data_IF_307597161479
#
_entry.id   IF_307597161479
#
_cell.length_a   1.000
_cell.length_b   1.000
_cell.length_c   1.000
_cell.angle_alpha   90.00
_cell.angle_beta   90.00
_cell.angle_gamma   90.00
#
_symmetry.space_group_name_H-M   'P 1'
#
loop_
_entity.id
_entity.type
_entity.pdbx_description
1 polymer ?
#
# COMPACT_ATOMS: atom_id res chain seq x y z
N UNK A 1 22.17 -53.72 -15.60
CA UNK A 1 21.80 -52.54 -15.66
C UNK A 1 20.44 -52.33 -15.49
N UNK A 2 19.51 -53.33 -15.44
CA UNK A 2 17.80 -53.20 -14.65
C UNK A 2 17.37 -53.08 -13.22
N UNK A 3 18.27 -53.52 -12.50
CA UNK A 3 18.51 -53.58 -11.11
C UNK A 3 18.82 -52.23 -10.16
N UNK A 4 19.46 -50.73 -11.06
CA UNK A 4 19.61 -49.95 -10.26
C UNK A 4 18.32 -48.69 -10.81
N UNK A 5 17.50 -49.12 -11.86
CA UNK A 5 16.25 -48.05 -12.34
C UNK A 5 15.49 -48.13 -11.27
N UNK A 6 14.77 -49.27 -10.96
CA UNK A 6 13.80 -49.01 -9.85
C UNK A 6 13.79 -48.12 -9.00
N UNK A 7 14.93 -48.44 -7.72
CA UNK A 7 14.92 -47.81 -6.99
C UNK A 7 15.28 -46.42 -7.22
N UNK A 8 15.95 -45.99 -8.19
CA UNK A 8 16.53 -44.41 -8.76
C UNK A 8 14.57 -44.02 -9.01
N UNK A 9 13.90 -44.79 -10.00
CA UNK A 9 12.47 -44.28 -10.21
C UNK A 9 11.94 -43.81 -9.09
N UNK A 10 11.85 -44.71 -8.14
CA UNK A 10 10.96 -45.15 -6.73
C UNK A 10 11.98 -43.72 -5.55
N UNK A 11 12.64 -42.97 -5.84
CA UNK A 11 13.21 -41.98 -4.83
C UNK A 11 12.52 -41.09 -5.83
N UNK A 12 13.35 -40.48 -7.45
CA UNK A 12 12.49 -39.95 -8.14
C UNK A 12 11.17 -39.10 -7.50
N UNK A 13 10.29 -40.41 -7.78
CA UNK A 13 9.02 -39.98 -7.31
C UNK A 13 8.11 -40.17 -5.82
N UNK A 14 9.29 -40.09 -5.06
CA UNK A 14 9.50 -39.68 -3.87
C UNK A 14 9.59 -38.18 -3.47
N UNK A 15 10.80 -37.99 -4.54
CA UNK A 15 11.27 -36.97 -4.34
C UNK A 15 10.01 -35.92 -4.81
N UNK A 16 9.45 -36.03 -6.33
CA UNK A 16 8.76 -35.21 -6.96
C UNK A 16 6.94 -35.37 -6.04
N UNK A 17 6.96 -36.19 -4.95
CA UNK A 17 5.77 -36.04 -4.90
C UNK A 17 6.17 -35.52 -2.92
N UNK A 18 6.75 -35.82 -2.57
CA UNK A 18 7.52 -35.55 -1.04
C UNK A 18 7.84 -33.46 -1.17
N UNK A 19 8.29 -33.15 -2.12
CA UNK A 19 8.98 -32.05 -2.27
C UNK A 19 7.56 -30.52 -2.28
N UNK A 20 6.65 -31.01 -2.73
CA UNK A 20 5.36 -30.37 -2.59
C UNK A 20 4.78 -29.92 -1.16
N UNK A 21 5.04 -31.00 -0.81
CA UNK A 21 3.87 -31.08 0.69
C UNK A 21 5.16 -30.10 1.34
N UNK A 22 6.28 -30.68 1.78
CA UNK A 22 7.89 -29.72 2.43
C UNK A 22 7.84 -28.48 1.71
N UNK A 23 7.47 -27.74 0.69
CA UNK A 23 7.75 -26.94 0.10
C UNK A 23 5.91 -25.93 1.18
N UNK A 24 5.12 -26.33 0.50
CA UNK A 24 3.97 -26.66 1.44
C UNK A 24 3.75 -25.73 3.07
N UNK A 25 4.44 -26.88 3.76
CA UNK A 25 4.96 -26.35 5.22
C UNK A 25 5.70 -24.91 5.30
N UNK A 26 6.75 -24.96 4.22
CA UNK A 26 7.25 -23.90 4.39
C UNK A 26 7.29 -22.30 3.90
N UNK A 27 5.72 -22.56 3.02
CA UNK A 27 4.32 -21.44 2.76
C UNK A 27 4.25 -20.94 3.73
N UNK A 28 3.29 -21.99 4.61
CA UNK A 28 2.56 -21.54 5.66
C UNK A 28 3.49 -21.31 6.59
N UNK A 29 4.38 -21.62 7.12
CA UNK A 29 4.98 -20.53 7.99
C UNK A 29 5.79 -19.67 7.82
N UNK A 30 6.18 -19.13 6.45
CA UNK A 30 5.98 -17.87 6.02
C UNK A 30 5.30 -17.01 6.00
N UNK A 31 3.78 -17.53 5.51
CA UNK A 31 2.70 -17.19 5.55
C UNK A 31 2.08 -16.63 7.18
N UNK A 32 2.32 -17.56 8.03
CA UNK A 32 2.24 -17.07 9.59
C UNK A 32 2.83 -16.11 10.01
N UNK A 33 4.07 -15.92 9.49
CA UNK A 33 4.78 -15.00 9.83
C UNK A 33 4.43 -14.03 9.55
N UNK A 34 4.21 -13.83 8.12
CA UNK A 34 3.88 -12.39 7.83
C UNK A 34 2.30 -11.73 8.55
N UNK A 35 1.12 -13.16 8.76
CA UNK A 35 0.35 -12.86 9.41
C UNK A 35 -0.01 -12.36 11.01
N UNK A 36 1.37 -12.37 11.02
CA UNK A 36 1.92 -12.16 13.16
C UNK A 36 2.33 -10.51 12.56
N UNK A 37 2.68 -9.98 11.96
CA UNK A 37 3.29 -8.54 11.48
C UNK A 37 2.65 -7.71 11.10
N UNK A 38 1.33 -8.61 9.90
CA UNK A 38 0.04 -7.97 10.40
C UNK A 38 -1.38 -7.37 11.64
N UNK A 39 -0.66 -8.71 12.67
CA UNK A 39 -1.62 -8.20 13.81
C UNK A 39 -0.86 -7.46 14.57
N UNK A 40 0.39 -7.20 14.46
CA UNK A 40 1.45 -6.15 15.41
C UNK A 40 1.22 -4.96 14.68
N UNK A 41 0.61 -5.30 13.15
CA UNK A 41 0.46 -3.55 12.63
C UNK A 41 -0.34 -2.63 13.48
N UNK A 42 -0.24 -1.18 13.50
CA UNK A 42 -1.07 -0.17 14.13
C UNK A 42 -2.30 0.39 12.99
N UNK A 43 -2.02 -0.65 12.06
CA UNK A 43 -3.51 -0.03 11.25
C UNK A 43 -4.39 -1.14 11.44
N UNK A 44 -4.36 -2.48 11.81
CA UNK A 44 -5.29 -3.39 11.71
C UNK A 44 -5.70 -4.03 12.64
N UNK A 45 -6.59 -4.53 12.29
CA UNK A 45 -6.98 -5.87 13.57
C UNK A 45 -7.35 -7.33 12.89
N UNK A 46 -6.93 -8.47 13.05
CA UNK A 46 -7.17 -9.76 12.41
C UNK A 46 -8.54 -10.39 13.41
N UNK A 47 -8.95 -10.44 13.38
CA UNK A 47 -10.60 -11.01 13.99
C UNK A 47 -10.62 -12.56 13.51
N UNK A 48 -9.81 -13.38 12.66
CA UNK A 48 -9.86 -14.57 12.26
C UNK A 48 -8.85 -14.87 11.38
N UNK A 49 -8.07 -16.07 11.56
CA UNK A 49 -7.51 -16.67 10.58
C UNK A 49 -7.34 -18.09 10.63
N UNK A 50 -7.64 -18.93 9.46
CA UNK A 50 -7.62 -19.95 8.93
C UNK A 50 -6.11 -20.54 8.04
N UNK A 51 -6.00 -21.86 8.15
CA UNK A 51 -5.12 -22.28 6.99
C UNK A 51 -5.09 -23.38 6.47
N UNK A 52 -5.64 -23.55 6.00
CA UNK A 52 -6.25 -25.42 5.08
C UNK A 52 -4.85 -25.56 4.02
N UNK A 53 -4.07 -26.63 4.76
CA UNK A 53 -3.33 -27.00 3.73
C UNK A 53 -3.48 -28.55 2.96
N UNK A 54 -3.37 -28.37 1.64
CA UNK A 54 -3.53 -29.48 0.49
C UNK A 54 -1.85 -29.73 0.79
N UNK A 55 -1.58 -30.81 -0.55
CA UNK A 55 -0.56 -31.51 -1.05
C UNK A 55 0.23 -30.59 -1.62
N UNK A 56 -0.95 -29.90 -3.08
CA UNK A 56 -0.04 -29.16 -4.11
C UNK A 56 -0.69 -27.69 -3.78
N UNK A 57 -1.35 -27.28 -2.89
CA UNK A 57 -1.95 -26.30 -3.00
C UNK A 57 -2.58 -25.75 -1.27
N UNK A 58 -2.74 -24.43 -0.93
CA UNK A 58 -3.21 -24.50 0.39
C UNK A 58 -4.14 -23.20 0.34
N UNK A 59 -5.19 -22.98 1.48
CA UNK A 59 -6.09 -22.12 1.58
C UNK A 59 -5.94 -21.34 2.54
N UNK A 60 -5.50 -20.15 2.43
CA UNK A 60 -5.54 -18.87 4.13
C UNK A 60 -6.81 -18.28 4.11
N UNK A 61 -7.61 -17.90 4.80
CA UNK A 61 -8.33 -17.38 5.10
C UNK A 61 -8.41 -16.19 6.63
N UNK A 62 -8.24 -14.84 5.98
CA UNK A 62 -7.90 -14.12 7.29
C UNK A 62 -9.05 -13.16 6.93
N UNK A 63 -9.77 -12.82 8.27
CA UNK A 63 -10.85 -11.70 8.39
C UNK A 63 -10.06 -10.39 8.89
N UNK A 64 -10.05 -9.25 7.92
CA UNK A 64 -9.05 -8.19 8.91
C UNK A 64 -10.16 -6.58 8.62
N UNK A 65 -9.87 -5.82 9.94
CA UNK A 65 -10.66 -5.07 10.30
C UNK A 65 -9.97 -3.50 10.35
N UNK A 66 -9.83 -2.32 10.03
CA UNK A 66 -9.16 -0.94 10.12
C UNK A 66 -9.64 -0.94 11.46
N UNK A 67 -8.50 -0.51 12.16
CA UNK A 67 -8.29 -0.16 13.60
C UNK A 67 -9.01 0.82 13.81
N UNK A 68 -10.29 1.32 14.48
CA UNK A 68 -11.16 2.27 15.15
C UNK A 68 -9.89 3.31 15.39
N UNK A 69 -8.78 3.13 15.95
CA UNK A 69 -7.56 4.73 16.46
C UNK A 69 -7.16 5.19 14.88
N UNK A 70 -7.36 4.54 14.28
CA UNK A 70 -7.19 5.09 12.54
C UNK A 70 -8.41 6.17 12.00
N UNK A 71 -9.30 5.76 12.13
CA UNK A 71 -10.31 6.46 11.76
C UNK A 71 -10.75 7.53 12.54
N UNK A 72 -10.77 7.82 14.14
CA UNK A 72 -10.89 8.47 15.02
C UNK A 72 -10.76 9.97 14.85
N UNK A 73 -9.44 10.32 14.20
CA UNK A 73 -9.39 11.30 13.60
C UNK A 73 -9.88 11.91 12.42
N UNK A 74 -10.13 10.74 11.47
CA UNK A 74 -10.63 11.26 9.79
C UNK A 74 -12.65 11.27 10.25
N UNK A 75 -12.88 10.32 10.86
CA UNK A 75 -14.39 9.90 11.28
C UNK A 75 -15.22 11.08 10.81
N UNK A 76 -14.95 12.32 11.75
CA UNK A 76 -16.00 13.94 11.29
C UNK A 76 -16.02 14.18 10.12
N UNK A 77 -14.55 13.88 9.22
CA UNK A 77 -14.59 14.78 8.06
C UNK A 77 -15.07 13.86 6.63
N UNK A 78 -15.30 12.14 7.05
CA UNK A 78 -15.90 11.32 5.81
C UNK A 78 -17.45 11.39 6.06
N UNK A 79 -18.06 11.34 5.34
CA UNK A 79 -19.66 11.22 4.27
C UNK A 79 -19.83 9.97 5.65
N UNK A 80 -20.86 9.63 6.14
CA UNK A 80 -21.10 8.15 6.86
C UNK A 80 -21.37 7.33 6.05
N UNK A 81 -21.59 7.02 4.56
CA UNK A 81 -21.42 5.69 4.11
C UNK A 81 -20.10 5.26 3.77
N UNK A 82 -18.88 6.35 4.10
CA UNK A 82 -17.66 6.02 3.96
C UNK A 82 -17.22 5.68 5.02
N UNK A 83 -17.46 6.27 5.93
CA UNK A 83 -17.57 5.71 7.43
C UNK A 83 -17.97 4.09 7.75
N UNK A 84 -19.22 3.61 7.50
CA UNK A 84 -19.68 2.78 7.34
C UNK A 84 -18.89 1.82 7.18
N UNK A 85 -18.28 2.06 5.48
CA UNK A 85 -17.47 0.93 4.88
C UNK A 85 -15.58 0.58 5.02
N UNK A 86 -15.69 1.68 5.54
CA UNK A 86 -14.12 1.83 6.28
C UNK A 86 -14.09 1.00 7.80
N UNK A 87 -15.28 0.71 8.08
CA UNK A 87 -15.26 -0.02 9.50
C UNK A 87 -15.88 -1.34 9.36
N UNK A 88 -16.20 -2.08 7.86
CA UNK A 88 -16.45 -2.88 7.74
C UNK A 88 -15.25 -4.19 7.57
N UNK A 89 -15.68 -5.60 7.73
CA UNK A 89 -14.52 -6.78 7.72
C UNK A 89 -13.99 -6.66 6.20
N UNK A 90 -12.86 -7.42 6.13
CA UNK A 90 -12.27 -7.59 4.90
C UNK A 90 -12.33 -8.97 4.71
N UNK A 91 -12.58 -10.10 4.13
CA UNK A 91 -12.46 -11.34 3.83
C UNK A 91 -11.12 -11.31 3.10
N UNK A 92 -10.14 -11.92 3.19
CA UNK A 92 -8.56 -11.77 2.82
C UNK A 92 -8.42 -13.64 2.18
N UNK A 93 -8.03 -14.18 1.37
CA UNK A 93 -8.40 -15.42 0.84
C UNK A 93 -7.13 -15.54 0.18
N UNK A 94 -6.41 -15.94 0.48
CA UNK A 94 -4.86 -16.51 -0.13
C UNK A 94 -4.74 -17.92 -0.80
N UNK A 95 -4.94 -18.31 -2.04
CA UNK A 95 -4.84 -19.55 -2.73
C UNK A 95 -3.56 -18.95 -2.95
N UNK A 96 -2.93 -20.46 -2.78
CA UNK A 96 -1.39 -20.42 -2.26
C UNK A 96 -1.13 -22.06 -2.90
N UNK A 97 -0.28 -21.63 -4.22
CA UNK A 97 0.59 -22.96 -4.89
C UNK A 97 1.55 -23.02 -4.34
N UNK A 98 1.75 -24.45 -4.09
CA UNK A 98 3.71 -24.52 -3.75
C UNK A 98 3.81 -25.90 -4.27
N UNK A 99 5.20 -25.97 -4.27
CA UNK A 99 5.64 -27.05 -5.25
C UNK A 99 7.73 -26.06 -6.16
N UNK A 100 8.29 -26.49 -6.38
CA UNK A 100 9.15 -26.00 -6.81
C UNK A 100 9.39 -25.42 -7.98
N UNK A 101 7.91 -25.29 -8.94
CA UNK A 101 7.48 -24.18 -10.06
C UNK A 101 6.12 -23.68 -10.30
N UNK A 102 6.17 -23.58 -8.41
CA UNK A 102 4.60 -22.35 -8.32
C UNK A 102 5.67 -20.97 -8.64
N UNK A 103 4.71 -20.40 -9.54
CA UNK A 103 5.04 -19.14 -10.04
C UNK A 103 6.27 -18.79 -10.94
N UNK A 104 6.95 -20.04 -11.38
CA UNK A 104 8.54 -20.11 -11.99
C UNK A 104 9.31 -20.86 -11.52
N UNK A 105 10.01 -21.04 -12.30
CA UNK A 105 11.68 -21.82 -11.50
C UNK A 105 12.37 -20.94 -10.44
N UNK A 106 12.55 -22.21 -9.43
CA UNK A 106 13.13 -21.66 -8.05
C UNK A 106 12.04 -21.13 -7.43
N UNK A 107 10.99 -20.93 -7.28
CA UNK A 107 9.89 -20.72 -6.09
C UNK A 107 9.50 -21.78 -5.26
N UNK A 108 9.04 -21.50 -4.30
CA UNK A 108 8.63 -22.22 -2.85
C UNK A 108 7.01 -22.50 -3.34
N UNK A 109 6.78 -20.85 -3.55
CA UNK A 109 4.91 -20.45 -3.04
C UNK A 109 4.52 -19.39 -4.22
N UNK A 110 3.72 -19.49 -4.52
CA UNK A 110 3.04 -18.19 -5.50
C UNK A 110 2.18 -18.41 -4.68
N UNK A 111 1.14 -17.22 -4.09
CA UNK A 111 -0.02 -16.47 -3.43
C UNK A 111 -0.78 -15.67 -4.76
N UNK A 112 -1.94 -16.15 -4.90
CA UNK A 112 -2.87 -14.74 -5.40
C UNK A 112 -3.85 -15.17 -4.61
N UNK A 113 -4.30 -13.57 -4.08
CA UNK A 113 -5.00 -12.88 -2.85
C UNK A 113 -6.48 -12.45 -3.62
N UNK A 114 -7.41 -12.94 -2.86
CA UNK A 114 -8.65 -12.60 -3.29
C UNK A 114 -9.24 -11.60 -2.02
N UNK A 115 -9.63 -10.63 -2.18
CA UNK A 115 -10.81 -9.97 -1.22
C UNK A 115 -12.41 -9.62 -1.24
N UNK A 116 -12.69 -10.61 -0.50
CA UNK A 116 -14.00 -10.26 -0.23
C UNK A 116 -14.61 -9.28 0.32
N UNK A 117 -15.19 -8.61 0.18
CA UNK A 117 -15.93 -7.10 0.69
C UNK A 117 -17.36 -7.56 1.29
N UNK A 118 -17.50 -6.68 2.50
CA UNK A 118 -18.87 -6.55 2.80
C UNK A 118 -19.96 -5.95 1.73
N UNK A 119 -21.31 -6.49 1.33
CA UNK A 119 -22.17 -5.93 0.14
C UNK A 119 -22.43 -4.33 0.20
N UNK A 120 -22.28 -3.66 1.38
CA UNK A 120 -22.40 -2.32 1.07
C UNK A 120 -20.99 -1.80 0.73
N UNK A 121 -19.70 -2.27 1.47
CA UNK A 121 -18.63 -2.09 0.53
C UNK A 121 -18.51 -2.05 -1.03
N UNK A 122 -18.78 -3.61 -1.43
CA UNK A 122 -18.63 -3.64 -2.78
C UNK A 122 -19.52 -2.90 -3.36
N UNK A 123 -21.02 -2.70 -3.22
CA UNK A 123 -21.55 -1.28 -4.32
C UNK A 123 -20.97 0.00 -4.40
N UNK A 124 -20.05 0.51 -3.03
CA UNK A 124 -19.43 1.80 -3.46
C UNK A 124 -18.18 1.23 -4.69
N UNK A 125 -17.66 0.26 -4.68
CA UNK A 125 -16.11 -0.10 -5.04
C UNK A 125 -17.32 -0.57 -6.50
N UNK A 126 -17.91 -1.19 -7.04
CA UNK A 126 -18.51 -1.00 -8.16
C UNK A 126 -18.83 -0.16 -8.87
N UNK A 127 -19.27 1.18 -8.18
CA UNK A 127 -19.07 2.74 -8.84
C UNK A 127 -18.08 3.15 -9.45
N UNK A 128 -16.92 2.63 -8.48
CA UNK A 128 -15.50 3.67 -9.47
C UNK A 128 -15.11 2.50 -10.54
N UNK A 129 -15.35 1.19 -9.80
CA UNK A 129 -14.21 -0.30 -11.10
C UNK A 129 -15.06 -0.69 -11.87
N UNK A 130 -16.58 -1.07 -11.57
CA UNK A 130 -17.48 -1.79 -12.75
C UNK A 130 -17.38 -3.31 -12.47
N UNK A 131 -16.73 -3.63 -13.09
CA UNK A 131 -16.40 -5.27 -13.06
C UNK A 131 -15.48 -5.68 -13.03
N UNK A 132 -14.23 -4.78 -12.76
CA UNK A 132 -12.68 -5.09 -12.38
C UNK A 132 -12.77 -5.36 -11.16
N UNK A 133 -11.66 -5.99 -10.70
CA UNK A 133 -11.28 -6.39 -9.45
C UNK A 133 -10.52 -4.88 -8.95
N UNK A 134 -10.85 -4.12 -7.60
CA UNK A 134 -10.59 -3.08 -7.40
C UNK A 134 -9.03 -3.35 -6.86
N UNK A 135 -8.36 -4.16 -6.31
CA UNK A 135 -7.38 -4.68 -6.05
C UNK A 135 -6.93 -5.85 -6.00
N UNK A 136 -5.73 -5.99 -6.49
CA UNK A 136 -4.83 -7.19 -7.07
C UNK A 136 -3.72 -7.25 -6.34
N UNK A 137 -3.21 -8.20 -5.89
CA UNK A 137 -2.14 -8.77 -5.21
C UNK A 137 -1.91 -10.20 -5.06
N UNK A 138 -0.27 -10.21 -5.34
CA UNK A 138 0.13 -11.80 -5.39
C UNK A 138 1.44 -11.63 -4.68
N UNK A 139 1.92 -12.77 -4.30
CA UNK A 139 3.01 -13.00 -3.25
C UNK A 139 3.91 -14.41 -4.03
N UNK A 140 5.03 -13.95 -4.60
CA UNK A 140 6.03 -14.81 -4.75
C UNK A 140 6.93 -15.50 -3.75
N UNK A 141 7.44 -16.54 -2.99
CA UNK A 141 8.28 -16.73 -1.91
C UNK A 141 9.42 -17.71 -3.20
N UNK A 142 10.40 -17.48 -3.17
CA UNK A 142 11.52 -18.38 -3.71
C UNK A 142 11.90 -19.22 -2.67
N UNK A 143 12.78 -20.40 -3.04
CA UNK A 143 13.45 -21.34 -2.82
C UNK A 143 14.10 -20.76 -1.29
N UNK A 144 14.43 -19.51 -1.32
CA UNK A 144 15.81 -18.92 -0.53
C UNK A 144 14.92 -18.66 0.91
N UNK A 145 13.52 -18.30 0.61
CA UNK A 145 12.87 -17.72 1.80
C UNK A 145 12.65 -16.17 1.63
N UNK A 146 12.89 -15.39 0.76
CA UNK A 146 12.79 -13.80 0.39
C UNK A 146 11.89 -14.52 -0.78
N UNK A 147 11.11 -12.39 -0.94
CA UNK A 147 10.14 -12.96 -1.76
C UNK A 147 9.78 -11.23 -2.22
N UNK A 148 9.24 -11.55 -3.33
CA UNK A 148 8.02 -10.35 -4.03
C UNK A 148 6.83 -10.35 -4.02
N UNK A 149 6.15 -9.50 -3.07
CA UNK A 149 4.71 -8.81 -3.12
C UNK A 149 4.71 -8.20 -3.75
N UNK A 150 3.51 -7.94 -4.94
CA UNK A 150 3.01 -7.30 -6.23
C UNK A 150 2.04 -6.50 -5.48
N UNK A 151 1.18 -5.58 -6.08
CA UNK A 151 -0.11 -5.03 -5.57
C UNK A 151 -0.38 -3.89 -6.47
N UNK A 152 -1.76 -4.25 -7.26
CA UNK A 152 -2.11 -3.35 -8.38
C UNK A 152 -3.48 -2.83 -7.87
N UNK A 153 -3.82 -1.45 -8.27
CA UNK A 153 -5.20 -0.80 -8.23
C UNK A 153 -5.83 -0.39 -9.92
N UNK A 154 -6.33 -0.86 -10.66
CA UNK A 154 -6.81 -0.34 -11.78
C UNK A 154 -7.30 0.96 -12.16
N UNK A 155 -6.72 2.01 -13.25
CA UNK A 155 -7.69 2.73 -13.53
C UNK A 155 -8.95 2.70 -13.45
N UNK A 156 -9.73 4.01 -13.21
CA UNK A 156 -10.85 4.30 -13.68
C UNK A 156 -11.40 5.57 -13.58
N UNK A 157 -12.33 5.62 -14.60
CA UNK A 157 -12.88 6.90 -14.63
C UNK A 157 -14.55 7.10 -14.32
N UNK A 158 -14.69 7.90 -13.34
CA UNK A 158 -16.13 8.45 -12.50
C UNK A 158 -16.64 9.73 -12.87
N UNK A 159 -18.05 9.53 -12.98
CA UNK A 159 -18.68 11.23 -13.32
C UNK A 159 -19.96 11.18 -12.35
N UNK A 160 -20.17 11.84 -11.61
CA UNK A 160 -21.43 12.07 -11.16
C UNK A 160 -22.29 13.16 -11.60
N UNK A 161 -23.40 13.22 -11.49
CA UNK A 161 -24.56 13.75 -12.24
C UNK A 161 -24.51 15.55 -11.20
N UNK A 162 -24.13 15.54 -10.25
CA UNK A 162 -23.44 16.66 -9.54
C UNK A 162 -22.38 17.11 -10.61
N UNK A 163 -21.65 16.73 -11.27
CA UNK A 163 -20.94 17.17 -12.05
C UNK A 163 -18.76 17.40 -11.99
N UNK A 164 -19.05 16.12 -10.66
CA UNK A 164 -17.66 15.60 -10.18
C UNK A 164 -17.38 14.98 -10.75
N UNK A 165 -15.85 15.01 -11.28
CA UNK A 165 -15.14 13.84 -12.08
C UNK A 165 -14.11 13.44 -11.59
N UNK A 166 -13.80 12.27 -11.44
CA UNK A 166 -12.64 11.75 -11.15
C UNK A 166 -11.81 10.72 -12.37
N UNK A 167 -10.68 11.02 -12.23
CA UNK A 167 -9.72 10.27 -13.38
C UNK A 167 -8.57 9.68 -12.83
N UNK A 168 -8.72 8.60 -12.44
CA UNK A 168 -7.67 7.57 -11.80
C UNK A 168 -6.65 6.67 -12.43
N UNK A 169 -5.65 6.89 -12.87
CA UNK A 169 -4.49 6.17 -13.51
C UNK A 169 -4.19 4.90 -13.27
N UNK A 170 -4.62 4.85 -11.71
CA UNK A 170 -4.10 3.58 -10.98
C UNK A 170 -2.96 3.66 -10.17
N UNK A 171 -2.62 2.69 -9.43
CA UNK A 171 -1.63 2.75 -8.02
C UNK A 171 -0.88 1.21 -8.63
N UNK A 172 0.15 1.24 -8.12
CA UNK A 172 0.47 -0.62 -8.41
C UNK A 172 2.28 -0.23 -8.24
N UNK A 173 2.50 -1.75 -7.50
CA UNK A 173 4.43 -1.55 -7.11
C UNK A 173 4.48 -3.11 -6.41
N UNK A 174 5.78 -3.28 -6.09
CA UNK A 174 6.46 -4.29 -5.50
C UNK A 174 6.99 -3.85 -4.40
N UNK A 175 6.83 -4.70 -3.61
CA UNK A 175 7.71 -5.02 -2.08
C UNK A 175 8.51 -6.41 -2.40
N UNK A 176 9.82 -6.00 -2.67
CA UNK A 176 10.92 -7.34 -2.17
C UNK A 176 11.50 -7.07 -0.52
N UNK A 177 11.22 -8.80 0.12
CA UNK A 177 11.34 -9.13 0.97
C UNK A 177 12.38 -9.77 0.80
N UNK A 178 13.58 -9.96 2.03
CA UNK A 178 14.10 -10.91 2.96
C UNK A 178 13.76 -11.81 3.34
N UNK A 179 14.42 -13.35 3.71
CA UNK A 179 13.74 -14.50 4.48
C UNK A 179 13.27 -13.54 6.19
N UNK A 180 12.83 -13.85 6.55
CA UNK A 180 12.35 -13.69 8.11
C UNK A 180 11.78 -12.31 7.84
N UNK A 181 11.73 -11.27 6.79
CA UNK A 181 11.15 -10.01 6.92
C UNK A 181 12.00 -9.14 7.50
N UNK A 182 13.18 -9.46 7.37
CA UNK A 182 14.37 -8.21 7.96
C UNK A 182 15.30 -7.19 6.84
N UNK A 183 14.28 -7.25 5.78
CA UNK A 183 14.84 -5.95 5.17
C UNK A 183 13.70 -5.91 3.65
N UNK A 184 13.49 -4.75 3.34
CA UNK A 184 12.32 -4.27 2.51
C UNK A 184 12.83 -3.59 1.34
N UNK A 185 12.42 -3.67 0.07
CA UNK A 185 12.54 -3.00 -0.85
C UNK A 185 11.04 -2.61 -1.46
N UNK A 186 11.10 -1.38 -1.35
CA UNK A 186 9.36 -1.08 -2.11
C UNK A 186 9.63 -0.18 -2.89
N UNK A 187 8.58 0.11 -3.87
CA UNK A 187 8.86 0.77 -5.25
C UNK A 187 7.46 0.64 -5.97
N UNK A 188 6.79 1.73 -5.32
CA UNK A 188 5.52 2.16 -5.95
C UNK A 188 4.95 3.19 -6.70
N UNK A 189 4.49 3.33 -7.49
CA UNK A 189 3.52 4.67 -8.07
C UNK A 189 2.71 4.70 -8.33
N UNK A 190 1.77 5.99 -8.07
CA UNK A 190 0.49 6.60 -8.72
C UNK A 190 0.77 7.27 -9.77
N UNK A 191 0.30 7.13 -11.22
CA UNK A 191 1.01 8.25 -12.19
C UNK A 191 0.14 9.41 -12.20
N UNK A 192 -1.63 9.28 -12.32
CA UNK A 192 -2.02 10.28 -11.82
C UNK A 192 -3.39 9.48 -10.97
N UNK A 193 -3.89 11.47 -10.36
CA UNK A 193 -5.20 11.33 -10.05
C UNK A 193 -5.60 12.75 -10.75
N UNK A 194 -6.92 13.10 -11.45
CA UNK A 194 -7.49 14.22 -11.31
C UNK A 194 -8.94 14.12 -10.91
N UNK A 195 -9.32 15.06 -9.86
CA UNK A 195 -10.68 15.41 -9.50
C UNK A 195 -10.79 16.80 -9.86
N UNK A 196 -12.52 16.80 -10.69
CA UNK A 196 -13.02 18.17 -11.03
C UNK A 196 -13.94 17.93 -10.32
N UNK A 197 -14.04 19.46 -9.29
CA UNK A 197 -15.50 19.23 -8.48
C UNK A 197 -16.34 20.21 -8.94
N UNK A 198 -16.76 19.79 -9.78
CA UNK A 198 -17.99 20.41 -10.74
C UNK A 198 -17.55 21.83 -11.46
N UNK A 199 -17.73 23.08 -11.05
CA UNK A 199 -17.77 24.41 -11.20
C UNK A 199 -16.52 25.06 -9.62
N UNK A 200 -16.46 24.17 -8.61
CA UNK A 200 -15.92 24.35 -7.88
C UNK A 200 -14.14 24.49 -7.64
N UNK A 201 -13.95 23.73 -8.44
CA UNK A 201 -12.09 23.83 -8.47
C UNK A 201 -11.86 21.77 -9.00
N UNK A 202 -10.87 22.54 -8.73
CA UNK A 202 -9.81 21.00 -9.07
C UNK A 202 -8.60 20.78 -8.39
N UNK A 203 -8.64 19.41 -8.38
CA UNK A 203 -7.41 18.54 -7.37
C UNK A 203 -6.82 17.87 -8.82
N UNK A 204 -5.41 17.65 -8.74
CA UNK A 204 -4.83 16.99 -9.23
C UNK A 204 -3.34 16.23 -8.63
N UNK A 205 -2.79 15.34 -9.24
CA UNK A 205 -1.55 14.44 -8.52
C UNK A 205 -0.85 14.18 -9.91
N UNK A 206 0.37 14.03 -10.08
CA UNK A 206 1.09 13.48 -11.37
C UNK A 206 2.27 13.15 -10.36
N UNK A 207 2.32 11.65 -10.92
CA UNK A 207 3.59 10.90 -10.77
C UNK A 207 4.18 10.80 -9.23
N UNK A 208 3.30 10.51 -8.03
CA UNK A 208 3.65 10.02 -6.95
C UNK A 208 3.73 8.70 -6.79
N UNK A 209 5.70 8.43 -6.59
CA UNK A 209 6.37 7.78 -5.99
C UNK A 209 6.82 7.48 -4.75
N UNK A 210 7.11 6.19 -4.06
CA UNK A 210 7.53 6.14 -3.26
C UNK A 210 8.55 5.09 -3.40
N UNK A 211 9.68 5.28 -2.78
CA UNK A 211 10.39 4.40 -2.94
C UNK A 211 11.54 3.75 -1.58
N UNK A 212 11.78 2.60 -0.74
CA UNK A 212 12.49 2.81 0.16
C UNK A 212 13.36 1.45 0.20
N UNK A 213 14.79 1.10 1.08
CA UNK A 213 15.14 0.66 1.08
C UNK A 213 15.43 0.40 2.77
N UNK A 214 14.78 -0.36 3.72
CA UNK A 214 15.07 -0.70 4.26
C UNK A 214 15.46 -1.99 5.00
N UNK A 215 15.92 -2.21 6.34
CA UNK A 215 16.31 -3.71 7.46
C UNK A 215 16.20 -2.87 8.62
N UNK A 216 15.92 -4.52 9.01
CA UNK A 216 16.37 -4.41 10.48
C UNK A 216 17.00 -4.34 11.77
N UNK A 217 17.34 -2.49 12.66
CA UNK A 217 18.01 -2.54 13.79
C UNK A 217 18.46 -3.28 14.42
N UNK A 218 19.48 -3.44 15.46
CA UNK A 218 19.45 -3.74 16.65
C UNK A 218 18.42 -3.65 17.69
N UNK A 219 17.17 -2.33 17.09
CA UNK A 219 16.28 -2.17 18.75
C UNK A 219 15.36 -2.34 17.69
N UNK A 220 15.66 -3.50 16.63
CA UNK A 220 14.28 -3.37 16.08
C UNK A 220 13.47 -2.38 14.70
N UNK A 221 14.19 -1.27 14.66
CA UNK A 221 13.35 -0.38 13.89
C UNK A 221 13.85 -0.57 12.92
N UNK A 222 13.00 -0.30 11.91
CA UNK A 222 13.23 -0.08 10.35
C UNK A 222 14.44 1.08 9.79
N UNK A 223 15.90 0.60 9.46
CA UNK A 223 17.07 1.41 9.37
C UNK A 223 16.80 1.51 7.62
N UNK A 224 17.44 2.31 7.21
CA UNK A 224 17.41 2.41 5.79
C UNK A 224 17.11 4.18 5.21
N UNK A 225 16.81 4.18 3.78
CA UNK A 225 16.84 4.99 2.89
C UNK A 225 15.28 4.82 2.65
N UNK A 226 14.55 6.14 2.26
CA UNK A 226 13.47 6.44 1.45
C UNK A 226 12.84 7.65 0.80
N UNK A 227 12.32 7.18 -0.14
CA UNK A 227 11.87 8.32 -1.21
C UNK A 227 10.84 8.86 -1.48
N UNK A 228 10.21 10.13 -1.31
CA UNK A 228 8.78 10.61 -2.14
C UNK A 228 9.00 11.39 -3.18
N UNK A 229 8.49 10.80 -4.55
CA UNK A 229 8.85 11.90 -5.15
C UNK A 229 7.55 12.65 -6.00
N UNK A 230 7.04 13.24 -6.23
CA UNK A 230 5.64 13.90 -6.78
C UNK A 230 6.09 15.19 -7.71
N UNK A 231 5.23 14.69 -9.42
CA UNK A 231 6.30 15.64 -10.07
C UNK A 231 5.01 17.33 -10.21
N UNK A 232 4.17 16.74 -9.88
CA UNK A 232 3.01 18.13 -9.52
C UNK A 232 2.14 17.82 -8.64
N UNK A 233 1.42 18.45 -7.87
CA UNK A 233 -0.12 18.54 -6.25
C UNK A 233 -0.30 20.06 -7.35
N UNK A 234 -1.59 20.01 -7.97
CA UNK A 234 -2.48 21.46 -8.07
C UNK A 234 -3.87 20.92 -6.84
N UNK A 235 -4.09 21.71 -6.10
CA UNK A 235 -5.55 22.41 -5.07
C UNK A 235 -5.27 23.65 -5.97
N UNK A 236 -7.04 23.27 -6.32
CA UNK A 236 -7.32 24.84 -6.78
C UNK A 236 -9.03 25.12 -6.64
N UNK A 237 -9.32 26.12 -6.53
CA UNK A 237 -10.93 26.58 -6.52
C UNK A 237 -10.94 27.38 -6.61
N UNK A 238 -12.46 27.87 -6.83
CA UNK A 238 -12.85 29.29 -6.94
C UNK A 238 -13.35 30.06 -5.81
N UNK A 239 -13.33 30.92 -5.81
CA UNK A 239 -14.01 31.95 -4.65
C UNK A 239 -15.43 32.05 -4.65
N UNK A 240 -15.98 31.98 -3.53
CA UNK A 240 -17.23 32.08 -3.45
C UNK A 240 -18.13 30.49 -3.10
N UNK A 241 -17.66 29.51 -2.34
CA UNK A 241 -17.86 28.65 -1.34
C UNK A 241 -17.79 28.59 -0.23
N UNK A 242 -18.60 28.45 0.23
CA UNK A 242 -18.45 27.62 2.24
C UNK A 242 -17.69 26.76 1.92
N UNK A 243 -16.82 26.21 1.17
CA UNK A 243 -16.03 25.20 1.90
C UNK A 243 -15.13 25.67 2.46
N UNK A 244 -14.71 27.06 2.25
CA UNK A 244 -13.08 27.26 3.64
C UNK A 244 -13.18 26.40 4.43
N UNK A 245 -14.39 25.94 5.39
CA UNK A 245 -14.55 24.82 6.73
C UNK A 245 -13.96 23.67 6.15
N UNK A 246 -14.53 23.54 4.96
CA UNK A 246 -14.25 21.55 4.72
C UNK A 246 -12.82 21.36 4.17
N UNK A 247 -12.71 22.88 3.41
CA UNK A 247 -11.03 22.46 2.93
C UNK A 247 -9.76 22.32 3.91
N UNK A 248 -10.01 23.47 5.02
CA UNK A 248 -9.63 23.63 6.26
C UNK A 248 -9.34 22.10 6.80
N UNK A 249 -10.44 21.47 6.75
CA UNK A 249 -10.89 20.20 7.60
C UNK A 249 -9.68 19.49 6.99
N UNK A 250 -9.99 19.20 5.49
CA UNK A 250 -9.02 18.16 4.33
C UNK A 250 -7.56 18.92 4.61
N UNK A 251 -7.01 19.87 4.92
CA UNK A 251 -5.60 20.58 4.80
C UNK A 251 -5.24 19.84 5.96
N UNK A 252 -6.36 20.10 7.27
CA UNK A 252 -6.08 19.40 8.65
C UNK A 252 -5.96 18.08 8.73
N UNK A 253 -6.65 17.46 8.34
CA UNK A 253 -6.56 16.01 8.00
C UNK A 253 -5.04 15.39 7.38
N UNK A 254 -4.22 16.43 6.29
CA UNK A 254 -3.16 16.26 5.60
C UNK A 254 -1.75 16.70 6.47
N UNK A 255 -2.45 17.55 7.08
CA UNK A 255 -1.38 18.00 8.21
C UNK A 255 -1.73 17.54 9.68
N UNK A 256 -2.43 16.82 10.29
CA UNK A 256 -2.39 15.66 11.28
C UNK A 256 -1.13 14.55 10.46
N UNK A 257 -1.37 14.12 9.40
CA UNK A 257 0.52 13.77 8.85
C UNK A 257 1.37 14.36 8.77
N UNK A 258 1.58 15.70 10.17
CA UNK A 258 2.47 16.27 10.09
C UNK A 258 3.14 17.06 8.86
N UNK A 259 2.94 16.99 7.82
CA UNK A 259 3.14 17.87 7.06
C UNK A 259 2.22 19.11 6.58
N UNK A 260 1.09 19.57 7.63
CA UNK A 260 0.19 20.93 7.93
C UNK A 260 0.78 21.69 8.47
N UNK A 261 1.63 21.78 9.28
CA UNK A 261 2.23 22.50 9.95
C UNK A 261 3.10 23.35 9.02
N UNK A 262 3.63 23.04 8.29
CA UNK A 262 4.02 23.66 6.80
C UNK A 262 3.37 24.31 6.00
N UNK A 263 2.42 23.87 5.79
CA UNK A 263 1.12 24.33 4.39
C UNK A 263 0.28 25.31 5.09
N UNK A 264 -0.18 25.23 6.75
CA UNK A 264 -1.29 26.45 7.37
C UNK A 264 -0.46 26.67 8.30
N UNK A 265 0.59 26.89 9.08
CA UNK A 265 1.08 27.51 10.13
C UNK A 265 -0.23 28.10 11.11
N UNK A 266 -0.61 28.68 10.75
CA UNK A 266 -1.44 30.03 11.49
C UNK A 266 -3.37 29.58 11.32
N UNK A 267 -3.83 28.68 10.69
CA UNK A 267 -4.78 28.31 10.81
C UNK A 267 -5.72 29.61 9.85
N UNK A 268 -5.06 30.56 9.02
CA UNK A 268 -5.57 31.34 8.34
C UNK A 268 -6.37 30.46 6.98
N UNK A 269 -7.14 31.35 6.37
CA UNK A 269 -8.21 31.25 5.03
C UNK A 269 -6.97 30.48 4.49
N UNK A 270 -7.56 29.40 3.85
CA UNK A 270 -6.48 28.93 2.70
C UNK A 270 -6.83 29.36 1.62
N UNK A 271 -5.36 29.92 0.70
CA UNK A 271 -5.71 30.21 -0.40
C UNK A 271 -6.46 29.31 -1.42
N UNK A 272 -6.63 30.11 -2.64
CA UNK A 272 -7.57 30.25 -3.87
C UNK A 272 -6.71 28.72 -4.28
N UNK A 273 -5.41 28.75 -5.07
CA UNK A 273 -4.53 28.05 -5.21
C UNK A 273 -3.31 27.28 -4.01
N UNK A 274 -3.33 25.98 -4.62
CA UNK A 274 -2.06 25.51 -3.81
C UNK A 274 -1.53 24.68 -4.99
N UNK A 275 -0.29 24.63 -5.17
CA UNK A 275 0.45 24.17 -6.63
C UNK A 275 2.17 23.95 -6.10
N UNK A 276 2.12 22.46 -5.84
CA UNK A 276 3.82 22.53 -6.02
C UNK A 276 3.91 20.97 -7.02
N UNK A 277 5.61 21.57 -7.33
CA UNK A 277 6.43 21.00 -8.51
C UNK A 277 7.47 20.33 -8.31
N UNK A 278 7.36 18.97 -8.66
CA UNK A 278 9.39 18.23 -8.56
C UNK A 278 9.45 18.62 -7.06
N UNK A 279 8.36 17.72 -6.28
CA UNK A 279 8.62 17.93 -4.88
C UNK A 279 9.19 16.51 -4.72
N UNK A 280 10.53 16.45 -4.01
CA UNK A 280 11.39 15.50 -3.41
C UNK A 280 11.65 15.20 -1.47
N UNK A 281 10.64 14.41 -1.10
CA UNK A 281 11.72 14.14 0.23
C UNK A 281 12.47 13.28 0.22
N UNK A 282 13.41 12.92 0.99
CA UNK A 282 14.00 11.72 0.92
C UNK A 282 14.70 11.97 2.63
N UNK A 283 14.60 10.55 3.24
CA UNK A 283 15.12 10.41 4.30
C UNK A 283 16.12 8.75 4.25
N UNK A 284 16.86 9.50 5.20
CA UNK A 284 17.68 8.13 5.84
C UNK A 284 17.91 8.14 7.30
N UNK A 285 17.23 6.78 7.81
CA UNK A 285 17.77 6.75 9.43
C UNK A 285 18.44 5.49 9.24
N UNK A 286 19.58 5.82 10.46
CA UNK A 286 20.77 5.02 10.74
C UNK A 286 20.61 4.56 12.22
N UNK A 287 21.43 4.08 12.99
CA UNK A 287 21.74 3.54 14.10
C UNK A 287 23.25 3.62 14.23
N UNK A 288 23.42 4.02 16.00
CA UNK A 288 25.54 3.82 15.78
C UNK A 288 24.92 4.34 17.40
N UNK A 289 25.71 2.99 17.88
CA UNK A 289 25.63 2.90 19.28
C UNK A 289 24.65 2.47 20.31
N UNK A 290 23.23 2.15 19.88
CA UNK A 290 21.87 2.20 20.13
C UNK A 290 21.34 3.08 20.36
N UNK A 291 21.72 4.34 19.41
CA UNK A 291 21.16 5.78 18.99
C UNK A 291 20.56 5.79 17.76
N UNK A 292 19.53 6.00 17.26
CA UNK A 292 18.96 5.97 15.89
C UNK A 292 19.30 7.99 15.74
N UNK A 293 19.79 7.68 14.50
CA UNK A 293 19.97 9.21 13.75
C UNK A 293 19.20 8.76 12.28
N UNK A 294 18.59 10.20 12.03
CA UNK A 294 17.99 10.41 11.05
C UNK A 294 18.19 11.81 10.19
N UNK A 295 17.94 11.69 8.98
CA UNK A 295 18.24 12.77 7.99
C UNK A 295 17.17 12.97 6.98
N UNK A 296 16.66 14.05 7.06
CA UNK A 296 15.50 14.37 6.27
C UNK A 296 16.12 15.37 5.18
N UNK A 297 15.60 15.10 3.58
CA UNK A 297 16.05 16.61 2.98
C UNK A 297 14.23 16.55 2.07
N UNK A 298 14.08 17.72 2.09
CA UNK A 298 12.64 18.09 1.51
C UNK A 298 13.63 19.52 0.55
N UNK A 299 13.08 19.28 -0.80
CA UNK A 299 13.58 19.87 -2.32
C UNK A 299 11.38 20.49 -2.82
N UNK A 300 11.53 21.13 -3.48
CA UNK A 300 10.78 21.15 -4.76
C UNK A 300 11.11 22.20 -5.66
N UNK A 301 10.81 22.15 -6.77
CA UNK A 301 11.30 23.49 -7.68
C UNK A 301 10.23 24.63 -7.30
N UNK A 302 9.05 24.52 -7.90
CA UNK A 302 8.00 26.02 -7.10
C UNK A 302 7.05 25.25 -6.12
N UNK A 303 6.71 26.03 -5.43
CA UNK A 303 5.71 25.92 -4.57
C UNK A 303 4.81 27.43 -5.06
N UNK A 304 3.93 27.57 -5.78
CA UNK A 304 2.52 28.55 -5.18
C UNK A 304 1.81 28.12 -4.15
N UNK A 305 1.29 29.42 -3.20
CA UNK A 305 0.06 29.43 -2.15
C UNK A 305 -0.64 30.56 -2.18
N UNK A 306 -1.58 30.68 -3.04
CA UNK A 306 -2.48 31.55 -3.51
C UNK A 306 -2.09 32.63 -4.84
N UNK A 307 -1.19 33.52 -4.30
CA UNK A 307 -0.70 34.93 -5.62
C UNK A 307 0.86 34.78 -5.30
N UNK A 308 1.20 34.19 -4.21
CA UNK A 308 2.89 34.00 -3.96
C UNK A 308 2.77 32.71 -4.82
N UNK A 309 4.48 32.94 -4.53
CA UNK A 309 5.41 31.59 -5.56
C UNK A 309 6.49 32.00 -5.43
N UNK A 310 7.10 30.83 -4.26
CA UNK A 310 8.00 30.64 -3.84
C UNK A 310 9.21 29.57 -4.94
N UNK A 311 10.18 29.80 -4.97
CA UNK A 311 11.29 28.66 -5.60
C UNK A 311 12.46 29.07 -4.59
N UNK A 312 12.46 27.59 -4.31
CA UNK A 312 13.40 27.42 -3.55
C UNK A 312 13.73 25.47 -3.07
N UNK A 313 15.42 25.51 -2.66
CA UNK A 313 15.72 24.48 -2.48
C UNK A 313 16.09 24.98 -1.11
N UNK A 314 15.02 23.88 -0.13
CA UNK A 314 15.61 24.24 1.59
C UNK A 314 16.18 22.80 1.83
N UNK A 315 17.43 22.86 2.09
CA UNK A 315 18.23 22.09 3.10
C UNK A 315 17.72 22.11 4.28
N UNK A 316 17.33 21.22 5.13
CA UNK A 316 16.97 20.63 6.48
C UNK A 316 17.40 19.85 6.80
#
# INVERSE_FOLDING_TARGET
>A
MKKYLIPTAAVVVAAALGTPYYLGVKAEESLTEQQKLLQESGFLTVESHQYDRGWFSSTETTVIRLKPTLLQNTQKYLPDNLKTVLQEPITVINHVTHGPFAGGFGTRAHVETEFQYHPETKKVLDRFFGQQTPLTMTNTVYLSGDGKLSLNIPAFDYEELSGIKLNWKGFGGNTDYSQGFKSYRHDYLAPSLQVKLADKGDVSLENLRFQSETEDGLTKLSLGKSSITLDKFLLQWKENIDYNVKLNELVNLVTNLQIGAFINPTGTIAPSKIEVSKLRFDTRTGEVDKFINSEGRFQFESLTYGEDKYLSLIHI
#
